data_IF_446324188597
#
_entry.id   IF_446324188597
#
_cell.length_a   1.000
_cell.length_b   1.000
_cell.length_c   1.000
_cell.angle_alpha   90.00
_cell.angle_beta   90.00
_cell.angle_gamma   90.00
#
_symmetry.space_group_name_H-M   'P 1'
#
loop_
_entity.id
_entity.type
_entity.pdbx_description
1 polymer ?
#
# COMPACT_ATOMS: atom_id res chain seq x y z
N UNK A 1 1.37 -16.15 -0.76
CA UNK A 1 1.97 -15.71 -2.68
C UNK A 1 2.39 -16.87 -3.67
N UNK A 2 3.23 -17.95 -3.14
CA UNK A 2 3.74 -19.20 -4.45
C UNK A 2 2.09 -20.04 -4.95
N UNK A 3 1.30 -19.99 -3.66
CA UNK A 3 0.12 -21.05 -4.36
C UNK A 3 -0.55 -19.94 -5.00
N UNK A 4 -0.78 -18.91 -4.57
CA UNK A 4 -1.64 -17.91 -5.60
C UNK A 4 -1.90 -17.66 -7.00
N UNK A 5 0.16 -17.31 -6.73
CA UNK A 5 0.73 -17.13 -8.57
C UNK A 5 0.93 -18.39 -9.13
N UNK A 6 0.53 -19.79 -8.34
CA UNK A 6 0.34 -21.04 -9.37
C UNK A 6 -0.80 -21.28 -9.76
N UNK A 7 -1.97 -20.84 -9.15
CA UNK A 7 -3.43 -20.77 -9.60
C UNK A 7 -4.00 -19.68 -10.29
N UNK A 8 -3.41 -18.23 -10.39
CA UNK A 8 -3.60 -17.37 -11.37
C UNK A 8 -2.68 -17.52 -12.70
N UNK A 9 -1.83 -17.97 -12.65
CA UNK A 9 -1.07 -18.09 -13.68
C UNK A 9 -0.18 -19.12 -14.71
N UNK A 10 -0.55 -20.13 -13.98
CA UNK A 10 -0.28 -21.78 -14.58
C UNK A 10 -1.87 -22.90 -14.42
N UNK A 11 -2.06 -23.37 -13.23
CA UNK A 11 -3.35 -23.54 -13.01
C UNK A 11 -4.20 -23.06 -13.18
N UNK A 12 -4.73 -22.69 -14.68
CA UNK A 12 -6.21 -21.27 -14.29
C UNK A 12 -7.68 -22.44 -14.35
N UNK A 13 -7.32 -23.60 -14.36
CA UNK A 13 -8.56 -24.73 -14.92
C UNK A 13 -9.36 -25.37 -13.41
N UNK A 14 -8.60 -25.83 -12.73
CA UNK A 14 -8.84 -26.36 -11.88
C UNK A 14 -9.95 -25.59 -10.72
N UNK A 15 -11.06 -26.39 -10.36
CA UNK A 15 -12.16 -25.73 -9.71
C UNK A 15 -11.80 -25.86 -8.41
N UNK A 16 -11.60 -24.14 -7.81
CA UNK A 16 -11.26 -24.15 -6.55
C UNK A 16 -12.34 -23.85 -5.39
N UNK A 17 -13.66 -23.81 -6.17
CA UNK A 17 -14.89 -23.93 -5.03
C UNK A 17 -14.66 -22.74 -4.83
N UNK A 18 -15.24 -22.42 -3.36
CA UNK A 18 -15.25 -21.21 -2.27
C UNK A 18 -13.94 -20.99 -2.23
N UNK A 19 -12.49 -21.35 -2.08
CA UNK A 19 -11.52 -20.83 -2.38
C UNK A 19 -10.66 -20.02 -3.29
N UNK A 20 -11.87 -20.10 -4.58
CA UNK A 20 -11.01 -19.79 -6.05
C UNK A 20 -10.82 -17.90 -5.53
N UNK A 21 -11.89 -17.28 -4.53
CA UNK A 21 -11.89 -15.90 -4.22
C UNK A 21 -10.85 -15.40 -3.40
N UNK A 22 -10.25 -16.48 -2.51
CA UNK A 22 -8.74 -16.17 -1.94
C UNK A 22 -7.41 -16.51 -2.94
N UNK A 23 -7.74 -17.59 -3.99
CA UNK A 23 -6.50 -18.01 -3.90
C UNK A 23 -6.23 -18.02 -5.46
N UNK A 24 -6.70 -17.75 -6.29
CA UNK A 24 -6.92 -16.89 -7.32
C UNK A 24 -7.20 -15.43 -7.74
N UNK A 25 -5.80 -15.03 -8.55
CA UNK A 25 -5.60 -13.54 -8.48
C UNK A 25 -6.85 -13.08 -9.72
N UNK A 26 -7.73 -12.66 -9.42
CA UNK A 26 -8.69 -12.09 -10.49
C UNK A 26 -9.78 -11.30 -10.25
N UNK A 27 -10.69 -10.84 -11.02
CA UNK A 27 -11.42 -9.69 -10.64
C UNK A 27 -12.67 -9.79 -8.98
N UNK A 28 -12.69 -11.17 -9.30
CA UNK A 28 -13.46 -11.49 -7.68
C UNK A 28 -12.59 -11.51 -6.40
N UNK A 29 -11.28 -11.27 -6.88
CA UNK A 29 -10.39 -11.97 -5.92
C UNK A 29 -10.43 -10.70 -4.50
N UNK A 30 -10.55 -11.49 -3.14
CA UNK A 30 -10.04 -10.28 -2.03
C UNK A 30 -11.90 -9.17 -2.03
N UNK A 31 -12.90 -9.87 -2.68
CA UNK A 31 -13.89 -8.63 -2.38
C UNK A 31 -13.85 -7.62 -3.64
N UNK A 32 -13.79 -8.07 -4.52
CA UNK A 32 -13.40 -7.35 -6.11
C UNK A 32 -12.46 -6.33 -5.35
N UNK A 33 -11.54 -6.50 -4.99
CA UNK A 33 -10.14 -5.64 -5.10
C UNK A 33 -9.21 -5.77 -6.30
N UNK A 34 -9.10 -7.47 -6.89
CA UNK A 34 -8.70 -7.71 -7.80
C UNK A 34 -8.80 -6.84 -9.36
N UNK A 35 -10.30 -6.66 -9.08
CA UNK A 35 -11.21 -5.76 -10.18
C UNK A 35 -10.22 -4.37 -10.06
N UNK A 36 -10.52 -3.80 -8.46
CA UNK A 36 -9.83 -2.25 -8.68
C UNK A 36 -8.10 -2.34 -9.21
N UNK A 37 -7.56 -3.36 -8.62
CA UNK A 37 -6.30 -3.33 -9.13
C UNK A 37 -5.74 -3.47 -10.39
N UNK A 38 -6.28 -4.57 -11.03
CA UNK A 38 -6.24 -4.68 -12.24
C UNK A 38 -6.18 -3.31 -13.26
N UNK A 39 -7.77 -2.22 -12.94
CA UNK A 39 -7.87 -1.20 -13.32
C UNK A 39 -7.20 -0.34 -13.28
N UNK A 40 -6.93 -0.05 -11.64
CA UNK A 40 -5.29 0.86 -11.61
C UNK A 40 -4.31 0.59 -11.97
N UNK A 41 -3.97 -0.51 -12.34
CA UNK A 41 -2.60 -0.36 -12.91
C UNK A 41 -3.15 -0.13 -14.85
N UNK A 42 -4.07 -0.25 -15.58
CA UNK A 42 -3.99 0.02 -17.02
C UNK A 42 -4.27 1.72 -16.62
N UNK A 43 -4.69 2.30 -15.81
CA UNK A 43 -5.10 3.41 -15.16
C UNK A 43 -3.46 4.13 -15.37
N UNK A 44 -2.73 3.83 -15.07
CA UNK A 44 -1.55 4.30 -14.68
C UNK A 44 -0.97 3.66 -16.33
N UNK A 45 -1.13 2.47 -16.84
CA UNK A 45 -0.22 2.38 -17.89
C UNK A 45 -0.93 3.22 -19.25
N UNK A 46 -2.53 4.04 -19.23
CA UNK A 46 -2.48 4.87 -20.06
C UNK A 46 -2.17 6.25 -19.50
N UNK A 47 -1.96 6.68 -18.57
CA UNK A 47 -1.69 7.88 -18.03
C UNK A 47 -0.40 8.75 -19.10
N UNK A 48 -0.45 9.78 -19.01
CA UNK A 48 0.51 10.93 -19.64
C UNK A 48 1.94 10.46 -19.19
N UNK A 49 2.90 10.97 -19.75
CA UNK A 49 3.94 11.09 -18.90
C UNK A 49 4.22 11.67 -17.56
N UNK A 50 3.36 12.95 -17.31
CA UNK A 50 3.14 13.84 -16.35
C UNK A 50 2.65 13.07 -15.35
N UNK A 51 1.28 12.21 -15.63
CA UNK A 51 0.48 11.34 -14.64
C UNK A 51 1.53 10.71 -14.19
N UNK A 52 2.01 10.02 -14.33
CA UNK A 52 2.77 8.90 -14.17
C UNK A 52 3.98 9.42 -12.73
N UNK A 53 4.72 10.57 -13.16
CA UNK A 53 5.42 11.18 -12.76
C UNK A 53 4.83 11.34 -11.08
N UNK A 54 3.64 12.57 -11.67
CA UNK A 54 3.42 13.33 -10.59
C UNK A 54 1.98 13.15 -10.05
N UNK A 55 0.85 11.79 -10.48
CA UNK A 55 -0.06 11.63 -10.32
C UNK A 55 -1.51 12.23 -10.80
N UNK A 56 -2.67 12.09 -10.71
CA UNK A 56 -3.49 12.69 -11.37
C UNK A 56 -4.45 14.36 -10.63
N UNK A 57 -3.68 13.96 -8.92
CA UNK A 57 -3.84 15.23 -8.12
C UNK A 57 -4.65 14.06 -6.89
N UNK A 58 -3.95 14.61 -5.84
CA UNK A 58 -4.53 13.97 -4.38
C UNK A 58 -5.90 13.93 -4.53
N UNK A 59 -6.47 12.84 -3.87
CA UNK A 59 -7.92 12.69 -3.70
C UNK A 59 -8.23 12.31 -5.33
N UNK A 60 -8.03 12.45 -5.85
CA UNK A 60 -8.55 12.22 -7.79
C UNK A 60 -8.89 10.75 -7.97
N UNK A 61 -8.29 9.72 -7.62
CA UNK A 61 -8.94 8.43 -7.75
C UNK A 61 -9.89 7.95 -8.22
N UNK A 62 -11.27 8.72 -7.69
CA UNK A 62 -12.46 8.69 -7.72
C UNK A 62 -12.79 9.30 -9.74
N UNK A 63 -12.22 10.46 -9.94
CA UNK A 63 -12.22 10.29 -11.38
C UNK A 63 -11.55 9.25 -12.74
N UNK A 64 -10.34 9.38 -11.84
CA UNK A 64 -9.79 8.25 -12.60
C UNK A 64 -10.20 7.05 -12.66
N UNK A 65 -10.69 6.41 -12.00
CA UNK A 65 -11.81 4.88 -12.04
C UNK A 65 -12.84 5.28 -12.46
N UNK A 66 -13.17 6.46 -12.71
CA UNK A 66 -14.52 6.36 -13.33
C UNK A 66 -15.13 5.99 -14.58
N UNK A 67 -14.06 5.80 -15.46
CA UNK A 67 -14.40 5.06 -16.61
C UNK A 67 -14.91 3.36 -16.32
N UNK A 68 -14.32 3.11 -15.55
CA UNK A 68 -14.97 1.40 -14.84
C UNK A 68 -16.28 1.03 -14.11
N UNK A 69 -16.94 2.56 -14.16
CA UNK A 69 -17.92 2.34 -12.75
C UNK A 69 -19.27 1.46 -13.25
N UNK A 70 -19.34 1.44 -14.69
CA UNK A 70 -20.38 0.26 -15.51
C UNK A 70 -19.87 -1.13 -15.02
N UNK A 71 -18.61 -0.75 -15.37
CA UNK A 71 -17.85 -2.39 -14.91
C UNK A 71 -17.97 -2.81 -13.62
N UNK A 72 -17.65 -2.04 -12.84
CA UNK A 72 -17.55 -2.23 -11.29
C UNK A 72 -19.24 -2.58 -10.41
N UNK A 73 -20.35 -1.91 -11.56
CA UNK A 73 -21.64 -2.22 -11.01
C UNK A 73 -22.05 -3.55 -11.15
N UNK A 74 -21.19 -4.02 -12.45
CA UNK A 74 -22.18 -5.94 -12.36
C UNK A 74 -21.44 -6.45 -11.00
N UNK A 75 -20.69 -6.26 -10.00
CA UNK A 75 -19.99 -6.54 -8.89
C UNK A 75 -20.58 -5.88 -7.31
N UNK A 76 -21.73 -4.82 -7.85
CA UNK A 76 -23.00 -4.47 -6.47
C UNK A 76 -22.26 -3.00 -6.18
N UNK A 77 -21.14 -1.87 -6.70
CA UNK A 77 -20.67 -1.10 -6.24
C UNK A 77 -20.83 -0.10 -7.10
N UNK A 78 -21.57 0.68 -7.02
CA UNK A 78 -21.49 2.05 -8.10
C UNK A 78 -20.57 2.88 -8.52
N UNK A 79 -19.71 2.50 -7.03
CA UNK A 79 -18.42 3.84 -7.38
C UNK A 79 -17.29 3.42 -6.57
N UNK A 80 -16.26 3.84 -6.87
CA UNK A 80 -15.24 3.94 -5.58
C UNK A 80 -13.86 4.97 -5.76
N UNK A 81 -13.85 5.14 -4.27
CA UNK A 81 -12.71 6.15 -4.12
C UNK A 81 -11.15 6.47 -3.49
N UNK A 82 -11.53 4.52 -3.86
CA UNK A 82 -9.30 4.43 -3.69
C UNK A 82 -9.32 3.01 -4.17
N UNK A 83 -8.32 2.17 -4.53
CA UNK A 83 -7.48 1.28 -5.41
C UNK A 83 -8.00 -0.07 -3.94
N UNK A 84 -8.52 0.67 -2.55
CA UNK A 84 -7.89 -0.72 -1.57
C UNK A 84 -6.70 -1.11 -1.63
N UNK A 85 -5.66 -0.66 -1.50
CA UNK A 85 -4.27 -0.55 -1.81
C UNK A 85 -4.04 0.46 -1.79
N UNK A 86 -3.43 1.02 -0.69
CA UNK A 86 -2.82 2.33 -0.31
C UNK A 86 -1.71 2.66 -1.29
N UNK A 87 -0.47 1.85 -1.69
CA UNK A 87 0.39 2.11 -2.48
C UNK A 87 0.10 2.46 -3.85
N UNK A 88 -1.38 1.50 -4.49
CA UNK A 88 -1.73 1.65 -5.82
C UNK A 88 -2.46 2.87 -5.73
N UNK A 89 -3.10 3.17 -4.87
CA UNK A 89 -3.89 4.91 -4.47
C UNK A 89 -2.72 5.63 -4.94
N UNK A 90 -1.46 6.04 -3.98
CA UNK A 90 -0.82 6.59 -4.48
C UNK A 90 0.18 6.13 -5.64
N UNK A 91 0.20 5.93 -6.09
CA UNK A 91 0.98 5.44 -7.47
C UNK A 91 -0.14 6.02 -8.72
N UNK A 92 -1.22 6.25 -8.40
CA UNK A 92 -2.53 7.04 -9.14
C UNK A 92 -2.46 8.47 -8.96
N UNK A 93 -2.62 8.69 -7.80
CA UNK A 93 -2.91 10.41 -7.54
C UNK A 93 -1.64 10.51 -7.19
N UNK A 94 -0.69 10.54 -7.04
CA UNK A 94 0.68 11.40 -6.61
C UNK A 94 2.03 10.98 -7.41
N UNK A 95 1.59 9.54 -8.24
CA UNK A 95 2.58 9.23 -9.16
C UNK A 95 3.85 8.56 -8.44
N UNK A 96 4.42 8.08 -9.07
CA UNK A 96 6.02 7.50 -8.99
C UNK A 96 6.62 8.22 -7.71
N UNK A 97 7.08 9.72 -7.87
CA UNK A 97 7.42 10.42 -7.03
C UNK A 97 7.43 10.25 -5.88
N UNK A 98 6.05 10.77 -5.68
CA UNK A 98 5.06 10.58 -4.47
C UNK A 98 5.25 9.24 -3.78
N UNK A 99 5.18 8.13 -4.62
CA UNK A 99 5.37 6.63 -3.93
C UNK A 99 6.46 6.59 -3.64
N UNK A 100 7.69 6.73 -4.64
CA UNK A 100 9.08 6.50 -4.37
C UNK A 100 9.45 7.08 -2.33
N UNK A 101 9.05 8.77 -2.69
CA UNK A 101 9.33 9.45 -1.48
C UNK A 101 8.67 8.89 0.05
N UNK A 102 7.14 8.64 -0.05
CA UNK A 102 6.37 7.59 0.65
C UNK A 102 7.47 6.35 1.02
N UNK A 103 7.72 5.29 0.39
CA UNK A 103 8.63 4.16 0.44
C UNK A 103 9.92 4.34 1.07
N UNK A 104 10.29 5.72 0.96
CA UNK A 104 12.01 5.96 0.61
C UNK A 104 11.82 6.21 2.77
N UNK A 105 10.92 6.96 2.84
CA UNK A 105 10.38 7.41 4.48
C UNK A 105 10.25 6.64 5.08
N UNK A 106 9.64 5.21 4.29
CA UNK A 106 8.95 4.02 5.27
C UNK A 106 10.22 2.82 6.07
N UNK A 107 10.85 2.86 4.56
CA UNK A 107 12.30 1.66 4.77
C UNK A 107 13.20 2.45 5.33
N UNK A 108 13.39 3.95 5.49
CA UNK A 108 14.56 4.52 6.21
C UNK A 108 13.89 4.57 7.78
N UNK A 109 13.16 4.94 7.57
CA UNK A 109 12.34 4.20 9.17
C UNK A 109 13.03 3.11 9.87
N UNK A 110 12.39 2.12 9.17
CA UNK A 110 12.19 0.55 8.80
C UNK A 110 13.99 0.28 9.77
N UNK A 111 14.85 0.72 8.55
CA UNK A 111 16.34 0.21 8.61
C UNK A 111 17.15 0.75 9.32
N UNK A 112 16.53 2.31 10.04
CA UNK A 112 17.56 3.15 11.46
C UNK A 112 16.82 2.47 12.94
N UNK A 113 15.43 2.26 13.02
CA UNK A 113 14.80 1.80 13.56
C UNK A 113 15.62 0.46 14.27
N UNK A 114 15.77 -0.39 13.61
CA UNK A 114 15.89 -1.83 13.27
C UNK A 114 18.17 -1.80 14.04
N UNK A 115 18.84 -1.03 13.23
CA UNK A 115 19.92 -0.64 13.60
C UNK A 115 20.39 -0.11 14.97
N UNK A 116 19.27 0.85 15.73
CA UNK A 116 19.57 0.99 17.11
C UNK A 116 18.84 0.39 17.84
N UNK A 117 17.87 -0.76 17.29
CA UNK A 117 16.89 -1.22 18.64
C UNK A 117 17.41 -1.94 19.53
N UNK A 118 18.67 -2.23 19.49
CA UNK A 118 19.54 -2.44 20.65
C UNK A 118 20.12 -1.82 22.20
N UNK A 119 20.16 -0.40 21.64
CA UNK A 119 20.42 0.62 22.38
C UNK A 119 18.94 0.92 22.67
N UNK A 120 18.19 1.29 22.31
CA UNK A 120 16.58 1.59 22.99
C UNK A 120 15.28 0.71 22.66
N UNK A 121 14.91 -0.37 23.39
CA UNK A 121 14.12 -1.41 23.67
C UNK A 121 12.55 -0.19 22.82
N UNK A 122 12.14 0.38 23.01
CA UNK A 122 10.92 1.19 22.39
C UNK A 122 11.05 1.28 20.91
N UNK A 123 11.87 1.65 20.39
CA UNK A 123 12.28 1.32 18.79
C UNK A 123 11.48 0.12 18.45
N UNK A 124 11.90 -1.40 19.27
CA UNK A 124 10.96 -2.46 18.47
C UNK A 124 9.46 -2.11 18.25
N UNK A 125 8.76 -2.06 19.87
CA UNK A 125 7.46 -1.66 19.36
C UNK A 125 7.14 -0.48 18.58
N UNK A 126 7.41 0.65 18.34
CA UNK A 126 7.60 2.07 17.49
C UNK A 126 7.36 1.17 16.06
N UNK A 127 8.67 0.41 15.65
CA UNK A 127 8.70 0.00 14.50
C UNK A 127 8.02 -1.35 13.78
N UNK A 128 7.70 -1.76 15.01
CA UNK A 128 6.47 -3.18 14.56
C UNK A 128 5.48 -2.47 14.26
N UNK A 129 4.45 -1.22 14.72
CA UNK A 129 3.31 -0.52 14.50
C UNK A 129 3.86 -0.30 13.28
N UNK A 130 4.86 0.54 12.88
CA UNK A 130 5.04 1.02 11.30
C UNK A 130 5.18 -0.10 9.96
N UNK A 131 5.44 -1.81 10.75
CA UNK A 131 5.66 -2.64 10.06
C UNK A 131 4.66 -3.07 9.64
N UNK A 132 3.59 -3.23 10.78
CA UNK A 132 2.14 -4.01 10.38
C UNK A 132 1.21 -3.03 9.91
N UNK A 133 1.36 -1.19 9.98
CA UNK A 133 0.87 -0.82 9.00
C UNK A 133 0.97 -1.13 7.16
N UNK A 134 2.65 -0.42 7.27
CA UNK A 134 3.12 -1.06 5.74
C UNK A 134 2.38 -2.27 5.36
N UNK A 135 2.48 -3.05 6.24
CA UNK A 135 1.61 -4.58 5.50
C UNK A 135 0.45 -4.41 5.36
N UNK A 136 -0.51 -4.04 5.97
CA UNK A 136 -1.67 -3.54 5.92
C UNK A 136 -2.28 -3.13 5.25
N UNK A 137 -1.31 -1.87 4.56
CA UNK A 137 -1.68 -0.78 3.60
C UNK A 137 -1.49 -1.52 2.12
N UNK A 138 -1.28 -2.71 2.06
CA UNK A 138 -1.02 -3.76 1.16
C UNK A 138 -2.35 -3.87 0.25
N UNK A 139 -3.51 -4.23 1.46
CA UNK A 139 -5.21 -4.46 1.15
C UNK A 139 -5.92 -3.83 1.63
N UNK A 140 -5.19 -2.41 2.47
CA UNK A 140 -6.15 -1.64 2.76
C UNK A 140 -5.79 -0.18 2.18
N UNK A 141 -6.62 1.16 2.62
CA UNK A 141 -6.50 2.11 2.65
C UNK A 141 -6.04 2.73 3.46
N UNK A 142 -5.27 4.51 3.54
CA UNK A 142 -5.11 5.14 4.96
C UNK A 142 -7.01 5.50 5.34
N UNK A 143 -6.81 5.63 6.56
CA UNK A 143 -7.99 5.87 7.58
C UNK A 143 -7.86 7.08 8.53
N UNK A 144 -8.37 7.85 8.73
CA UNK A 144 -8.60 8.96 9.16
C UNK A 144 -7.84 8.75 10.32
N UNK A 145 -8.27 7.88 11.62
CA UNK A 145 -7.98 7.17 12.55
C UNK A 145 -6.51 6.61 12.93
N UNK A 146 -6.06 5.81 11.93
CA UNK A 146 -4.58 4.70 12.12
C UNK A 146 -3.50 5.99 11.24
N UNK A 147 -4.15 6.22 10.23
CA UNK A 147 -2.87 6.78 8.91
C UNK A 147 -1.69 7.84 10.51
N UNK A 148 -2.55 8.99 11.14
CA UNK A 148 -1.89 9.67 11.79
C UNK A 148 -1.14 9.31 13.07
N UNK A 149 -1.80 8.05 13.41
CA UNK A 149 -1.04 7.34 14.27
C UNK A 149 0.30 6.85 13.82
N UNK A 150 0.06 6.14 12.38
CA UNK A 150 1.43 5.82 11.82
C UNK A 150 2.34 6.43 11.83
N UNK A 151 1.97 8.01 11.13
CA UNK A 151 3.13 9.23 11.36
C UNK A 151 3.73 9.05 12.58
N UNK A 152 2.74 9.44 13.65
CA UNK A 152 3.26 9.13 15.24
C UNK A 152 4.34 8.56 15.53
N UNK A 153 4.14 7.32 15.01
CA UNK A 153 4.93 6.15 15.47
C UNK A 153 6.75 6.32 14.37
N UNK A 154 6.54 6.86 12.95
CA UNK A 154 7.73 7.44 12.51
C UNK A 154 8.13 8.17 13.07
N UNK A 155 7.87 9.42 13.62
CA UNK A 155 8.49 10.53 14.34
C UNK A 155 8.78 10.00 15.57
N UNK A 156 8.34 9.24 16.58
CA UNK A 156 8.51 8.37 17.57
C UNK A 156 9.86 7.67 17.20
N UNK A 157 10.00 6.82 16.63
CA UNK A 157 11.07 6.09 15.74
C UNK A 157 12.50 7.35 15.49
N UNK A 158 12.17 7.93 14.94
CA UNK A 158 13.29 9.21 14.51
C UNK A 158 14.18 9.45 15.75
N UNK A 159 13.02 10.13 16.80
CA UNK A 159 13.31 10.64 17.90
C UNK A 159 14.29 10.24 18.59
N UNK A 160 13.86 8.53 19.10
CA UNK A 160 15.05 7.82 19.32
C UNK A 160 16.16 6.89 19.12
N UNK A 161 15.58 7.36 17.44
CA UNK A 161 17.15 6.79 16.79
C UNK A 161 18.37 8.06 16.98
N UNK A 162 17.47 9.72 17.11
CA UNK A 162 18.45 10.57 17.10
C UNK A 162 18.97 10.22 18.95
N UNK A 163 18.22 10.27 19.89
CA UNK A 163 18.74 9.96 21.06
C UNK A 163 19.95 8.85 20.95
N UNK A 164 19.78 7.73 20.49
CA UNK A 164 20.83 6.47 20.54
C UNK A 164 21.96 6.56 19.78
N UNK A 165 21.91 7.76 18.91
CA UNK A 165 23.10 8.55 17.78
C UNK A 165 23.54 9.16 19.04
N UNK A 166 23.11 10.34 19.53
CA UNK A 166 23.41 11.76 20.67
C UNK A 166 24.53 10.71 21.48
N UNK A 167 23.84 10.11 21.86
CA UNK A 167 24.44 8.90 23.30
C UNK A 167 25.96 8.09 22.76
N UNK A 168 25.74 7.29 21.67
CA UNK A 168 27.12 6.88 21.42
C UNK A 168 28.44 8.07 20.97
N UNK A 169 27.55 9.25 20.46
CA UNK A 169 28.69 10.13 20.43
C UNK A 169 29.76 11.24 21.46
N UNK A 170 28.56 10.71 22.33
CA UNK A 170 29.36 11.17 23.63
C UNK A 170 30.49 10.34 25.44
N UNK A 171 30.43 9.36 24.19
CA UNK A 171 30.98 8.15 24.76
C UNK A 171 32.17 7.94 23.91
#
# INVERSE_FOLDING_TARGET
IGIMVYFSCIDTKTDLGSFERIIRFNDIWGTHRGFMWIRSIWIFGDASFIEKLFGVGPDMFYSAFSPYFDDLSKYGDSSTNAAHNEYLNYLITIGITGLLSYLAIVCGTIKNAVKYAKENPMLIACVSAVICYAVQSVVNLYQPITTPLFFIFIALCEAFVRNAKAEKSAV
#
